data_IF_996314022014
#
_entry.id   IF_996314022014
#
_cell.length_a   1.000
_cell.length_b   1.000
_cell.length_c   1.000
_cell.angle_alpha   90.00
_cell.angle_beta   90.00
_cell.angle_gamma   90.00
#
_symmetry.space_group_name_H-M   'P 1'
#
loop_
_entity.id
_entity.type
_entity.pdbx_description
1 polymer ?
#
# COMPACT_ATOMS: atom_id res chain seq x y z
N UNK A 1 13.74 -27.49 18.73
CA UNK A 1 11.92 -27.39 19.18
C UNK A 1 12.22 -25.81 18.58
N UNK A 2 11.80 -25.48 17.49
CA UNK A 2 11.82 -24.07 17.11
C UNK A 2 10.56 -24.09 16.25
N UNK A 3 9.92 -22.56 16.34
CA UNK A 3 10.55 -21.27 16.59
C UNK A 3 9.18 -20.29 16.49
N UNK A 4 9.76 -19.53 17.45
CA UNK A 4 8.78 -18.83 18.96
C UNK A 4 8.82 -17.20 17.96
N UNK A 5 8.68 -17.08 17.28
CA UNK A 5 8.46 -15.60 16.73
C UNK A 5 7.99 -15.64 15.06
N UNK A 6 7.49 -13.98 15.37
CA UNK A 6 6.65 -13.57 13.91
C UNK A 6 8.10 -13.59 12.91
N UNK A 7 7.38 -13.86 11.97
CA UNK A 7 7.82 -13.95 10.65
C UNK A 7 8.62 -12.45 10.14
N UNK A 8 10.16 -12.06 9.67
CA UNK A 8 9.93 -11.10 8.79
C UNK A 8 9.15 -10.48 7.82
N UNK A 9 8.12 -11.29 7.39
CA UNK A 9 6.97 -10.99 6.56
C UNK A 9 5.81 -10.71 7.73
N UNK A 10 5.91 -10.42 8.97
CA UNK A 10 5.02 -10.20 9.46
C UNK A 10 5.07 -9.23 10.29
N UNK A 11 6.45 -9.00 10.70
CA UNK A 11 6.99 -7.62 10.80
C UNK A 11 6.57 -6.23 10.06
N UNK A 12 7.00 -7.21 8.05
CA UNK A 12 6.97 -6.07 7.41
C UNK A 12 5.15 -5.59 7.26
N UNK A 13 4.29 -6.54 7.57
CA UNK A 13 3.08 -6.50 7.82
C UNK A 13 2.37 -5.20 8.56
N UNK A 14 2.78 -5.99 10.03
CA UNK A 14 2.98 -5.09 10.81
C UNK A 14 3.10 -3.84 10.93
N UNK A 15 4.38 -3.53 10.53
CA UNK A 15 5.23 -1.92 10.48
C UNK A 15 3.93 -1.47 9.39
N UNK A 16 3.86 -2.08 8.18
CA UNK A 16 2.63 -1.25 7.48
C UNK A 16 1.75 -0.81 8.09
N UNK A 17 1.05 -1.75 8.46
CA UNK A 17 -0.30 -2.22 9.00
C UNK A 17 -0.24 -0.45 9.64
N UNK A 18 0.97 -0.32 11.00
CA UNK A 18 1.08 0.45 12.05
C UNK A 18 0.95 1.82 11.21
N UNK A 19 1.96 2.05 10.63
CA UNK A 19 2.43 2.83 9.40
C UNK A 19 1.01 3.67 8.97
N UNK A 20 0.21 2.97 8.60
CA UNK A 20 -1.38 3.72 7.86
C UNK A 20 -2.29 3.86 8.66
N UNK A 21 -2.65 3.23 9.85
CA UNK A 21 -3.23 3.84 10.62
C UNK A 21 -2.66 4.48 11.58
N UNK A 22 -1.88 4.94 12.00
CA UNK A 22 -1.08 5.94 12.82
C UNK A 22 -0.66 7.77 12.17
N UNK A 23 -1.51 8.55 12.97
CA UNK A 23 -0.47 10.16 12.43
C UNK A 23 -0.85 10.57 11.37
N UNK A 24 -0.16 11.12 10.63
CA UNK A 24 -1.04 11.74 9.25
C UNK A 24 -1.31 11.03 8.32
N UNK A 25 -1.20 9.54 8.17
CA UNK A 25 -1.38 8.79 7.09
C UNK A 25 -2.67 8.31 7.71
N UNK A 26 -2.95 8.16 8.75
CA UNK A 26 -4.46 8.23 9.35
C UNK A 26 -5.64 8.99 9.17
N UNK A 27 -4.87 9.96 8.93
CA UNK A 27 -5.65 11.24 9.05
C UNK A 27 -6.43 11.76 7.30
N UNK A 28 -4.93 11.18 6.63
CA UNK A 28 -5.10 11.33 4.97
C UNK A 28 -6.22 10.27 4.46
N UNK A 29 -6.32 8.66 5.34
CA UNK A 29 -7.56 7.92 5.26
C UNK A 29 -8.61 8.21 5.47
N UNK A 30 -8.64 8.96 6.62
CA UNK A 30 -9.79 9.36 7.15
C UNK A 30 -10.52 10.49 5.86
N UNK A 31 -9.70 11.45 5.65
CA UNK A 31 -9.96 12.16 4.57
C UNK A 31 -10.33 11.42 3.55
N UNK A 32 -10.09 10.48 2.84
CA UNK A 32 -9.94 10.05 1.81
C UNK A 32 -11.50 9.27 1.82
N UNK A 33 -11.90 8.82 2.79
CA UNK A 33 -13.06 7.66 3.00
C UNK A 33 -14.74 9.08 3.18
N UNK A 34 -14.27 10.39 3.68
CA UNK A 34 -14.99 11.21 3.93
C UNK A 34 -15.34 11.98 2.07
N UNK A 35 -14.20 12.85 1.37
CA UNK A 35 -14.46 13.15 0.54
C UNK A 35 -14.78 12.38 -0.42
N UNK A 36 -15.01 11.19 -0.56
CA UNK A 36 -14.89 9.87 -1.88
C UNK A 36 -16.30 9.63 -1.55
N UNK A 37 -16.78 9.45 -0.25
CA UNK A 37 -17.73 8.34 0.35
C UNK A 37 -17.95 7.14 0.20
N UNK A 38 -16.40 6.81 0.45
CA UNK A 38 -16.27 5.50 0.30
C UNK A 38 -15.81 4.72 1.59
N UNK A 39 -16.59 3.94 1.84
CA UNK A 39 -17.15 2.78 2.86
C UNK A 39 -15.75 1.77 2.83
N UNK A 40 -14.65 2.28 3.46
CA UNK A 40 -13.50 0.95 3.30
C UNK A 40 -13.58 -0.04 4.11
N UNK A 41 -14.38 0.15 5.17
CA UNK A 41 -14.13 -1.09 6.33
C UNK A 41 -16.26 -1.23 6.65
N UNK A 42 -16.90 -1.15 5.32
CA UNK A 42 -18.34 -1.69 5.32
C UNK A 42 -18.10 -3.11 5.91
N UNK A 43 -19.22 -4.04 6.25
CA UNK A 43 -19.36 -5.04 6.85
C UNK A 43 -19.63 -5.61 5.20
N UNK A 44 -19.29 -7.05 5.36
CA UNK A 44 -19.04 -7.66 4.26
C UNK A 44 -17.47 -7.29 3.11
N UNK A 45 -17.46 -6.35 3.40
CA UNK A 45 -16.46 -6.09 2.59
C UNK A 45 -14.74 -7.11 2.86
N UNK A 46 -13.69 -7.11 1.88
CA UNK A 46 -12.81 -7.96 2.08
C UNK A 46 -11.59 -7.46 2.66
N UNK A 47 -11.30 -7.99 3.75
CA UNK A 47 -9.93 -7.93 4.30
C UNK A 47 -8.41 -7.90 3.19
N UNK A 48 -8.45 -8.76 2.21
CA UNK A 48 -7.44 -9.15 1.28
C UNK A 48 -7.51 -7.73 0.16
N UNK A 49 -9.31 -7.45 -0.08
CA UNK A 49 -9.55 -5.52 -1.11
C UNK A 49 -8.52 -4.57 0.38
N UNK A 50 -8.75 -4.72 1.24
CA UNK A 50 -9.00 -3.18 2.03
C UNK A 50 -7.28 -3.27 2.25
N UNK A 51 -6.09 -4.76 2.15
CA UNK A 51 -4.73 -4.72 2.63
C UNK A 51 -3.90 -4.37 0.60
N UNK A 52 -4.77 -5.19 -0.15
CA UNK A 52 -4.68 -4.68 -1.26
C UNK A 52 -4.05 -2.66 -1.41
N UNK A 53 -5.44 -2.00 -1.17
CA UNK A 53 -5.69 -0.71 -1.16
C UNK A 53 -5.06 -0.24 -0.40
N UNK A 54 -4.33 0.06 0.65
CA UNK A 54 -3.57 0.03 1.79
C UNK A 54 -2.07 0.20 1.14
N UNK A 55 -1.63 -1.09 0.15
CA UNK A 55 -0.63 -1.32 -0.23
C UNK A 55 0.60 -1.87 0.60
N UNK A 56 -0.05 -2.85 1.47
CA UNK A 56 -0.10 -3.69 2.62
C UNK A 56 0.60 -4.86 2.68
N UNK A 57 1.41 -5.57 2.15
CA UNK A 57 1.58 -6.85 1.43
C UNK A 57 2.94 -7.17 2.04
N UNK A 58 3.24 -8.59 2.23
CA UNK A 58 4.99 -9.05 2.60
C UNK A 58 5.64 -9.07 0.94
N UNK A 59 6.56 -8.43 1.12
CA UNK A 59 8.29 -8.58 0.13
C UNK A 59 8.65 -9.66 -0.27
N UNK A 60 9.45 -11.09 0.99
CA UNK A 60 10.06 -11.49 0.93
C UNK A 60 9.40 -13.00 1.02
N UNK A 61 9.95 -13.70 0.51
CA UNK A 61 10.24 -15.29 0.19
C UNK A 61 8.90 -15.82 -1.04
N UNK A 62 8.58 -17.28 -0.92
CA UNK A 62 8.10 -17.24 -2.23
C UNK A 62 6.27 -17.16 -2.45
N UNK A 63 5.82 -16.60 -3.02
CA UNK A 63 5.06 -15.84 -3.61
C UNK A 63 4.51 -15.30 -2.30
N UNK A 64 4.40 -14.35 -1.38
CA UNK A 64 4.23 -13.83 -0.13
C UNK A 64 2.99 -12.88 -0.68
N UNK A 65 3.06 -12.61 -1.30
CA UNK A 65 1.78 -11.20 -1.15
C UNK A 65 0.60 -12.37 -1.71
N UNK A 66 0.72 -13.70 -2.19
CA UNK A 66 -0.55 -14.15 -2.71
C UNK A 66 -0.61 -15.17 -1.38
N UNK A 67 0.46 -15.94 -0.86
CA UNK A 67 -0.15 -16.33 0.39
C UNK A 67 -0.52 -15.95 1.57
N UNK A 68 -0.16 -14.31 1.47
CA UNK A 68 -1.05 -13.30 2.82
C UNK A 68 -2.54 -12.82 2.02
N UNK A 69 -2.71 -12.99 0.61
CA UNK A 69 -3.72 -12.50 0.11
C UNK A 69 -4.87 -13.89 0.13
N UNK A 70 -4.78 -15.20 -0.07
CA UNK A 70 -5.16 -16.24 0.42
C UNK A 70 -5.63 -16.73 1.89
N UNK A 71 -4.05 -16.31 2.92
CA UNK A 71 -4.87 -16.23 4.21
C UNK A 71 -5.91 -15.19 4.54
N UNK A 72 -6.01 -14.38 4.10
CA UNK A 72 -7.39 -12.70 5.03
C UNK A 72 -8.39 -13.58 4.21
N UNK A 73 -8.64 -14.40 3.25
CA UNK A 73 -9.70 -14.53 2.00
C UNK A 73 -10.48 -16.06 2.19
N UNK A 74 -9.59 -17.33 2.89
CA UNK A 74 -9.34 -18.51 2.64
C UNK A 74 -8.97 -19.02 4.19
N UNK A 75 -8.50 -18.54 4.65
CA UNK A 75 -7.61 -18.81 6.36
C UNK A 75 -7.92 -18.34 6.99
N UNK A 76 -7.75 -17.14 7.20
CA UNK A 76 -8.67 -16.61 8.91
C UNK A 76 -10.50 -16.77 8.60
N UNK A 77 -10.79 -17.13 9.78
CA UNK A 77 -11.90 -17.37 9.77
C UNK A 77 -12.83 -16.49 9.90
N UNK A 78 -14.22 -16.39 9.73
CA UNK A 78 -15.04 -15.04 8.93
C UNK A 78 -15.52 -14.54 10.07
N UNK A 79 -15.82 -14.63 11.86
CA UNK A 79 -15.61 -14.07 12.44
C UNK A 79 -14.63 -13.31 13.25
N UNK A 80 -13.55 -14.24 12.81
CA UNK A 80 -12.47 -12.74 13.12
C UNK A 80 -11.98 -11.86 12.23
N UNK A 81 -12.16 -11.74 11.08
CA UNK A 81 -12.92 -11.60 9.95
C UNK A 81 -13.17 -9.96 10.06
N UNK A 82 -15.05 -10.57 10.36
CA UNK A 82 -15.67 -9.87 10.41
C UNK A 82 -15.29 -8.86 11.79
N UNK A 83 -14.97 -9.13 13.03
CA UNK A 83 -14.22 -8.42 14.26
C UNK A 83 -13.22 -7.18 13.64
N UNK A 84 -12.58 -7.54 12.92
CA UNK A 84 -10.81 -6.62 12.69
C UNK A 84 -11.97 -5.56 12.03
N UNK A 85 -12.78 -5.54 10.56
CA UNK A 85 -13.23 -4.96 10.30
C UNK A 85 -14.04 -3.51 10.96
N UNK A 86 -14.77 -4.60 11.77
CA UNK A 86 -15.67 -3.83 12.81
C UNK A 86 -14.45 -2.80 14.01
N UNK A 87 -13.76 -3.16 14.34
CA UNK A 87 -12.66 -2.76 15.31
C UNK A 87 -11.78 -1.66 14.27
N UNK A 88 -11.80 -1.49 13.28
CA UNK A 88 -10.81 -0.82 12.36
C UNK A 88 -11.83 0.39 11.84
N UNK A 89 -13.40 -0.18 11.42
CA UNK A 89 -14.57 1.05 11.20
C UNK A 89 -14.90 1.54 12.39
N UNK A 90 -14.57 1.26 13.75
CA UNK A 90 -14.63 2.21 14.82
C UNK A 90 -13.86 3.12 15.27
N UNK A 91 -12.43 2.55 15.00
CA UNK A 91 -11.05 3.32 15.09
C UNK A 91 -10.82 4.29 13.90
N UNK A 92 -11.25 4.02 12.62
CA UNK A 92 -11.27 4.73 11.54
C UNK A 92 -12.62 5.96 11.35
N UNK A 93 -13.78 5.17 11.22
CA UNK A 93 -15.41 5.67 10.95
C UNK A 93 -15.40 5.04 9.73
N UNK A 94 -16.75 5.91 9.39
CA UNK A 94 -17.24 5.58 7.80
C UNK A 94 -17.60 6.79 6.82
N UNK A 95 -17.76 7.24 6.08
CA UNK A 95 -18.07 7.89 5.58
C UNK A 95 -19.20 9.17 6.19
N UNK A 96 -20.07 8.83 6.51
CA UNK A 96 -20.81 9.31 7.16
C UNK A 96 -20.49 10.27 8.81
N UNK A 97 -19.48 9.58 9.12
CA UNK A 97 -19.03 9.75 10.33
C UNK A 97 -16.84 9.17 10.94
N UNK A 98 -16.53 9.69 10.53
CA UNK A 98 -15.47 9.64 10.55
C UNK A 98 -14.89 9.77 12.27
N UNK A 99 -14.03 9.02 12.60
CA UNK A 99 -13.80 8.79 14.37
C UNK A 99 -12.41 9.60 14.46
N UNK A 100 -12.52 10.83 14.80
CA UNK A 100 -11.26 11.80 15.18
C UNK A 100 -10.41 11.45 16.75
N UNK A 101 -10.99 10.82 17.43
CA UNK A 101 -10.96 10.82 18.91
C UNK A 101 -9.84 9.31 19.46
N UNK A 102 -9.40 8.72 17.82
CA UNK A 102 -8.70 7.92 17.60
C UNK A 102 -7.58 8.40 17.21
N UNK A 103 -6.46 8.14 18.38
CA UNK A 103 -4.84 8.77 17.79
C UNK A 103 -4.35 7.94 16.77
N UNK A 104 -4.52 6.73 16.65
CA UNK A 104 -4.34 5.36 15.86
C UNK A 104 -4.14 3.93 16.28
N UNK A 105 -4.04 3.02 15.38
CA UNK A 105 -4.34 1.43 15.51
C UNK A 105 -2.86 0.84 15.83
N UNK A 106 -2.75 0.22 16.93
CA UNK A 106 -1.26 -0.41 16.66
C UNK A 106 -1.59 -2.35 16.64
N UNK A 107 -0.87 -2.78 15.36
CA UNK A 107 -1.39 -4.25 15.15
C UNK A 107 0.35 -5.01 15.94
N UNK A 108 -0.80 -6.01 15.94
CA UNK A 108 0.95 -6.70 16.83
C UNK A 108 -0.14 -8.70 16.26
N UNK A 109 0.84 -9.69 16.09
CA UNK A 109 1.02 -10.66 15.91
C UNK A 109 1.80 -11.86 17.27
N UNK A 110 1.20 -12.29 18.16
CA UNK A 110 1.23 -13.72 18.99
C UNK A 110 1.04 -14.69 19.10
N UNK A 111 2.03 -15.36 19.45
CA UNK A 111 1.79 -16.85 19.45
C UNK A 111 0.79 -16.98 20.78
N UNK A 112 -0.06 -17.90 20.36
CA UNK A 112 -0.73 -18.41 21.57
C UNK A 112 -1.08 -20.27 21.35
N UNK A 113 -0.42 -20.91 22.55
CA UNK A 113 -0.84 -22.32 22.21
C UNK A 113 -2.07 -23.25 22.77
N UNK A 114 -2.86 -21.99 23.40
CA UNK A 114 -4.13 -22.69 24.13
C UNK A 114 -5.17 -22.58 23.22
N UNK A 115 -4.99 -21.42 21.93
CA UNK A 115 -6.26 -21.41 21.60
C UNK A 115 -6.83 -22.25 21.10
N UNK A 116 -7.90 -21.99 21.29
CA UNK A 116 -9.19 -23.41 20.71
C UNK A 116 -9.60 -23.63 18.98
N UNK A 117 -8.88 -22.35 18.80
CA UNK A 117 -8.90 -22.35 17.25
C UNK A 117 -7.58 -22.04 16.70
N UNK A 118 -7.44 -22.04 15.62
CA UNK A 118 -6.35 -21.46 15.27
C UNK A 118 -5.69 -20.30 14.86
N UNK A 119 -6.82 -19.25 14.79
CA UNK A 119 -6.30 -18.21 15.05
C UNK A 119 -7.49 -17.18 16.49
N UNK A 120 -7.34 -16.44 16.96
CA UNK A 120 -8.20 -15.47 17.73
C UNK A 120 -7.78 -14.11 17.46
N UNK A 121 -8.50 -13.10 18.53
CA UNK A 121 -8.14 -12.19 18.22
C UNK A 121 -8.64 -11.25 19.76
N UNK A 122 -7.29 -10.55 19.90
CA UNK A 122 -7.63 -9.63 21.38
C UNK A 122 -7.54 -8.28 20.84
N UNK A 123 -8.30 -7.71 21.06
CA UNK A 123 -8.40 -6.20 20.91
C UNK A 123 -7.84 -5.15 22.29
N UNK A 124 -7.23 -4.35 22.72
CA UNK A 124 -7.21 -3.39 23.70
C UNK A 124 -7.45 -1.93 23.00
N UNK A 125 -8.01 -1.26 24.31
CA UNK A 125 -8.42 -0.10 24.16
C UNK A 125 -7.54 0.48 25.32
N UNK A 126 -6.35 1.63 24.63
CA UNK A 126 -6.10 2.86 26.00
C UNK A 126 -6.98 3.59 26.60
N UNK A 127 -6.43 3.73 28.02
CA UNK A 127 -7.46 5.12 28.37
C UNK A 127 -7.58 6.34 27.91
N UNK A 128 -8.33 7.13 27.42
CA UNK A 128 -7.82 8.49 26.60
C UNK A 128 -6.80 8.58 26.89
N UNK A 129 -5.75 10.25 26.88
CA UNK A 129 -5.20 11.05 26.97
C UNK A 129 -5.33 12.62 27.50
N UNK A 130 -5.16 13.35 28.04
CA UNK A 130 -5.68 14.72 28.06
C UNK A 130 -6.41 15.58 27.51
N UNK A 131 -6.28 15.16 25.59
CA UNK A 131 -7.44 15.26 24.86
C UNK A 131 -7.93 14.63 24.16
N UNK A 132 -8.56 13.58 25.23
CA UNK A 132 -9.71 12.01 24.78
C UNK A 132 -9.28 11.79 23.65
N UNK A 133 -8.17 11.44 23.16
CA UNK A 133 -7.44 11.04 22.66
C UNK A 133 -6.83 9.59 22.84
N UNK A 134 -7.58 8.10 22.07
CA UNK A 134 -6.98 7.37 22.66
C UNK A 134 -6.17 6.33 21.51
N UNK A 135 -5.80 5.51 21.87
CA UNK A 135 -4.95 4.30 21.04
C UNK A 135 -5.50 2.85 20.79
N UNK A 136 -5.96 2.36 19.99
CA UNK A 136 -6.80 0.95 19.96
C UNK A 136 -5.28 -0.37 19.79
N UNK A 137 -5.27 -1.21 19.92
CA UNK A 137 -4.37 -2.32 19.99
C UNK A 137 -5.03 -3.51 19.75
N UNK A 138 -4.84 -4.21 18.12
CA UNK A 138 -5.41 -5.28 17.49
C UNK A 138 -4.12 -6.19 17.34
N UNK A 139 -4.38 -7.04 18.61
CA UNK A 139 -3.51 -8.32 18.12
C UNK A 139 -4.51 -9.67 17.44
N UNK A 140 -3.30 -10.14 16.44
CA UNK A 140 -4.41 -11.26 15.89
C UNK A 140 -3.33 -12.44 16.90
N UNK A 141 -3.86 -13.52 17.38
CA UNK A 141 -3.48 -14.77 18.31
C UNK A 141 -3.40 -15.33 17.61
N UNK A 142 -2.27 -16.47 16.91
CA UNK A 142 -2.17 -17.42 16.27
C UNK A 142 -1.53 -18.68 16.80
N UNK A 143 -2.37 -19.96 16.44
CA UNK A 143 -1.66 -21.33 17.19
C UNK A 143 -0.70 -22.09 16.40
N UNK A 144 -0.64 -21.41 15.33
CA UNK A 144 0.56 -22.11 13.71
C UNK A 144 0.22 -21.09 13.02
N UNK A 145 1.78 -21.16 12.16
CA UNK A 145 1.90 -20.17 10.78
C UNK A 145 1.24 -20.19 9.64
N UNK A 146 1.09 -19.38 8.88
CA UNK A 146 0.34 -20.03 7.79
C UNK A 146 0.95 -20.73 7.06
N UNK A 147 0.29 -21.97 6.90
CA UNK A 147 0.63 -23.30 5.86
C UNK A 147 1.57 -22.68 4.93
N UNK A 148 2.29 -23.41 4.92
CA UNK A 148 3.92 -23.24 3.62
C UNK A 148 3.28 -23.38 2.82
N UNK A 149 2.22 -24.87 2.46
CA UNK A 149 1.88 -25.10 1.15
C UNK A 149 0.98 -24.43 0.36
N UNK A 150 0.72 -23.43 0.93
CA UNK A 150 -0.87 -22.62 0.25
C UNK A 150 -0.05 -21.79 -0.61
N UNK A 151 -1.13 -22.60 -1.92
CA UNK A 151 -1.08 -21.95 -2.86
C UNK A 151 -1.43 -20.28 -3.06
N UNK A 152 -0.85 -19.43 -2.83
CA UNK A 152 -0.90 -18.27 -2.95
C UNK A 152 -1.97 -17.60 -4.15
N UNK A 153 -2.84 -16.99 -3.60
CA UNK A 153 -3.65 -16.55 -4.56
C UNK A 153 -3.10 -15.31 -5.67
N UNK A 154 -2.45 -15.22 -6.84
CA UNK A 154 -1.79 -14.66 -7.30
C UNK A 154 -2.47 -13.21 -8.13
N UNK A 155 -3.96 -13.61 -7.76
CA UNK A 155 -4.46 -12.50 -8.56
C UNK A 155 -4.84 -11.00 -7.98
N UNK A 156 -5.05 -10.05 -8.84
CA UNK A 156 -5.94 -9.01 -7.60
C UNK A 156 -7.13 -9.09 -7.40
N UNK A 157 -7.17 -8.48 -5.79
CA UNK A 157 -9.01 -8.87 -5.47
C UNK A 157 -9.65 -8.39 -6.27
N UNK A 158 -10.84 -8.72 -6.69
CA UNK A 158 -11.92 -8.16 -7.41
C UNK A 158 -12.20 -6.99 -6.38
N UNK A 159 -12.74 -5.77 -6.99
CA UNK A 159 -14.11 -4.95 -6.64
C UNK A 159 -14.82 -5.11 -5.48
N UNK A 160 -15.04 -5.02 -4.73
CA UNK A 160 -16.44 -5.31 -4.01
C UNK A 160 -17.65 -4.53 -4.10
N UNK A 161 -18.77 -5.16 -4.21
CA UNK A 161 -20.12 -4.65 -4.64
C UNK A 161 -19.86 -3.21 -3.63
N UNK A 162 -20.71 -2.18 -5.10
CA UNK A 162 -20.91 -1.13 -4.26
C UNK A 162 -19.32 -0.03 -4.33
N UNK A 163 -18.25 -0.40 -4.44
CA UNK A 163 -16.88 0.00 -4.43
C UNK A 163 -17.19 0.80 -6.21
N UNK A 164 -17.47 2.68 -5.54
CA UNK A 164 -17.29 3.52 -6.78
C UNK A 164 -16.28 4.41 -6.61
N UNK A 165 -14.90 4.08 -7.43
CA UNK A 165 -14.17 5.71 -6.81
C UNK A 165 -12.43 4.92 -7.39
N UNK A 166 -11.49 5.90 -7.38
CA UNK A 166 -10.34 5.70 -7.69
C UNK A 166 -9.28 4.91 -7.20
N UNK A 167 -8.60 3.96 -7.63
CA UNK A 167 -8.11 2.83 -6.73
C UNK A 167 -6.71 3.39 -5.86
N UNK A 168 -7.13 2.67 -5.10
CA UNK A 168 -5.75 3.36 -4.10
C UNK A 168 -5.92 4.89 -3.32
N UNK A 169 -6.11 4.89 -1.91
CA UNK A 169 -6.49 6.09 -1.09
C UNK A 169 -4.64 6.69 -1.62
N UNK A 170 -4.31 7.66 -1.50
CA UNK A 170 -3.20 8.36 -1.72
C UNK A 170 -2.38 8.79 -0.32
N UNK A 171 -2.26 7.27 0.35
CA UNK A 171 -1.32 7.61 1.09
C UNK A 171 -0.07 7.79 1.07
N UNK A 172 0.87 9.20 1.05
CA UNK A 172 1.84 9.44 0.04
C UNK A 172 3.08 8.77 1.37
N UNK A 173 3.88 8.08 0.93
CA UNK A 173 4.95 7.72 1.35
C UNK A 173 5.98 8.91 0.53
N UNK A 174 6.36 9.93 1.05
CA UNK A 174 7.84 10.63 0.44
C UNK A 174 8.76 9.75 0.73
N UNK A 175 8.69 8.83 -0.48
CA UNK A 175 10.15 8.04 -0.63
C UNK A 175 10.93 9.06 -0.92
N UNK A 176 12.24 8.88 -0.12
CA UNK A 176 13.34 10.15 -0.79
C UNK A 176 13.29 10.26 -2.16
N UNK A 177 13.37 11.67 -2.39
CA UNK A 177 14.27 12.01 -3.64
C UNK A 177 14.92 11.60 -3.85
N UNK A 178 15.82 10.57 -4.80
CA UNK A 178 16.72 10.13 -5.43
C UNK A 178 16.69 11.31 -6.28
N UNK A 179 17.41 12.24 -6.00
CA UNK A 179 17.68 13.38 -7.71
C UNK A 179 18.84 12.86 -8.04
N UNK A 180 18.44 11.89 -9.20
CA UNK A 180 19.39 11.85 -10.03
C UNK A 180 19.16 12.82 -11.47
N UNK A 181 20.21 14.11 -10.90
CA UNK A 181 20.58 15.26 -11.82
C UNK A 181 21.34 14.32 -13.06
N UNK A 182 20.71 13.74 -13.98
CA UNK A 182 21.00 13.30 -15.52
C UNK A 182 20.82 14.82 -16.42
N UNK A 183 22.07 15.26 -16.01
CA UNK A 183 22.52 16.71 -17.39
C UNK A 183 21.51 16.06 -18.52
N UNK A 184 20.62 16.88 -19.09
CA UNK A 184 20.75 16.67 -20.38
C UNK A 184 21.05 17.92 -20.55
N UNK A 185 21.92 18.07 -21.67
CA UNK A 185 22.41 18.84 -22.57
C UNK A 185 23.73 18.85 -23.11
N UNK A 186 24.00 18.57 -24.34
CA UNK A 186 23.26 19.03 -25.46
C UNK A 186 23.46 19.13 -26.61
N UNK A 187 23.43 18.68 -28.06
CA UNK A 187 23.70 18.94 -29.01
C UNK A 187 22.56 19.53 -30.09
N UNK A 188 22.65 20.86 -30.59
CA UNK A 188 21.29 20.93 -31.46
C UNK A 188 21.70 20.90 -32.93
N UNK A 189 20.85 19.92 -33.49
CA UNK A 189 21.33 19.48 -35.23
C UNK A 189 20.12 20.77 -35.62
N UNK A 190 21.15 21.48 -36.49
CA UNK A 190 20.67 22.69 -37.03
C UNK A 190 19.60 22.66 -38.02
N UNK A 191 18.17 23.17 -38.26
CA UNK A 191 17.46 23.67 -39.52
C UNK A 191 18.33 24.03 -40.35
N UNK A 192 18.56 23.99 -41.76
CA UNK A 192 18.81 25.34 -42.64
C UNK A 192 17.46 25.67 -43.24
N UNK A 193 16.77 26.89 -43.72
CA UNK A 193 17.73 27.84 -44.11
C UNK A 193 16.57 28.68 -44.41
N UNK A 194 16.40 29.84 -44.31
CA UNK A 194 15.80 30.79 -45.26
C UNK A 194 16.31 31.99 -45.54
N UNK A 195 17.20 32.19 -47.10
CA UNK A 195 17.13 33.38 -47.68
C UNK A 195 17.59 34.81 -46.91
N UNK A 196 18.32 35.13 -47.55
CA UNK A 196 18.82 36.33 -48.41
C UNK A 196 19.53 37.55 -48.03
N UNK A 197 21.01 38.00 -48.71
CA UNK A 197 21.64 38.88 -49.60
C UNK A 197 22.83 38.71 -49.66
N UNK A 198 23.19 38.30 -50.80
CA UNK A 198 23.88 39.50 -51.63
C UNK A 198 25.13 39.40 -51.45
N UNK A 199 26.53 38.60 -52.06
CA UNK A 199 27.09 40.01 -52.86
C UNK A 199 28.65 39.30 -53.68
N UNK A 200 28.71 38.70 -54.70
CA UNK A 200 29.82 38.81 -55.61
C UNK A 200 31.13 38.17 -54.70
N UNK A 201 31.58 37.26 -56.25
CA UNK A 201 33.03 36.97 -56.78
C UNK A 201 33.91 36.15 -56.53
N UNK A 202 34.13 35.86 -58.21
CA UNK A 202 35.47 34.72 -58.28
C UNK A 202 34.71 33.16 -58.24
N UNK A 203 34.56 33.07 -59.35
CA UNK A 203 35.28 32.38 -60.62
C UNK A 203 36.62 31.39 -59.73
N UNK A 204 36.67 30.15 -60.27
CA UNK A 204 36.80 29.45 -61.86
C UNK A 204 36.90 28.03 -61.75
N UNK A 205 36.75 27.21 -62.48
CA UNK A 205 37.51 26.32 -63.22
C UNK A 205 37.55 25.55 -62.05
N UNK A 206 37.74 23.49 -62.20
CA UNK A 206 37.34 21.85 -62.80
C UNK A 206 37.19 21.22 -62.65
N UNK A 207 35.98 20.41 -62.55
CA UNK A 207 35.84 19.00 -63.33
C UNK A 207 37.36 18.17 -63.17
N UNK A 208 37.69 16.68 -62.83
CA UNK A 208 36.78 15.86 -63.34
C UNK A 208 37.30 14.37 -62.42
N UNK A 209 36.21 13.62 -62.18
CA UNK A 209 36.32 12.38 -62.69
C UNK A 209 37.43 11.31 -62.30
N UNK A 210 37.70 10.36 -61.59
CA UNK A 210 36.98 8.80 -61.25
C UNK A 210 38.35 8.24 -61.67
N UNK A 211 38.42 7.47 -61.02
CA UNK A 211 38.59 5.76 -61.16
C UNK A 211 39.25 5.46 -62.64
N UNK A 212 40.47 5.29 -63.22
CA UNK A 212 41.29 3.71 -62.86
C UNK A 212 42.48 3.78 -62.93
#
# INVERSE_FOLDING_TARGET
>A
MGDLIPNPNDLQIVDGLNARFSGPKLQSLRAHIQNNNDDFFAPGRQLRRLTWRLNVFPSSGPKPKGRWLTFLKDILPQPIHDQILAELRDAVGNPARVNNNCAGVRFWAAYDPNLATPYGLVVGREPPDANGLYWKTITLTCLAEIPANVQGDPSNPPRDTGENGPPQPALRTRKGGGKRTGNKGGVKKAAKSKTNKVAKKAAKKKQKGKKR
#
